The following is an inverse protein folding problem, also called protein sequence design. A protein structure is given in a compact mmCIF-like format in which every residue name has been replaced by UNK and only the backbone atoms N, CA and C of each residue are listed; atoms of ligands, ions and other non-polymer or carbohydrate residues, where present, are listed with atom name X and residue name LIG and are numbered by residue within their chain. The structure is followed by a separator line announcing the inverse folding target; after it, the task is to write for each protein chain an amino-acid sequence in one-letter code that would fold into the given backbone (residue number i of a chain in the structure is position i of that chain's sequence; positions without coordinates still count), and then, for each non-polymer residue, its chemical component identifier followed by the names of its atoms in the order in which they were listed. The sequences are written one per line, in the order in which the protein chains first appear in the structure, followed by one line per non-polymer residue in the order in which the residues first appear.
data_IF_511894509236
#
_entry.id   IF_511894509236
#
_cell.length_a   1.000
_cell.length_b   1.000
_cell.length_c   1.000
_cell.angle_alpha   90.00
_cell.angle_beta   90.00
_cell.angle_gamma   90.00
#
_symmetry.space_group_name_H-M   'P 1'
#
loop_
_entity.id
_entity.type
_entity.pdbx_description
1 polymer ?
#
# COMPACT_ATOMS: atom_id res chain seq x y z
N UNK A 1 -11.12 -15.79 3.13
CA UNK A 1 -10.06 -14.39 2.27
C UNK A 1 -10.50 -13.39 2.32
N UNK A 2 -10.38 -12.96 3.88
CA UNK A 2 -10.89 -11.09 3.72
C UNK A 2 -9.57 -10.55 2.62
N UNK A 3 -9.93 -8.96 2.76
CA UNK A 3 -9.01 -8.16 2.10
C UNK A 3 -7.40 -8.16 3.02
N UNK A 4 -7.52 -8.64 4.41
CA UNK A 4 -6.83 -8.14 5.39
C UNK A 4 -5.87 -9.68 5.48
N UNK A 5 -6.08 -10.40 4.61
CA UNK A 5 -5.16 -11.31 4.51
C UNK A 5 -4.32 -11.25 3.42
N UNK A 6 -4.41 -10.24 2.67
CA UNK A 6 -3.69 -9.52 1.69
C UNK A 6 -2.21 -8.30 1.30
N UNK A 7 -1.66 -8.89 0.89
CA UNK A 7 -0.31 -7.69 0.52
C UNK A 7 -0.24 -6.66 -0.59
N UNK A 8 -0.34 -5.37 -0.49
CA UNK A 8 -0.40 -4.62 -1.43
C UNK A 8 1.31 -3.69 -1.87
N UNK A 9 1.42 -3.21 -2.78
CA UNK A 9 2.81 -2.36 -2.76
C UNK A 9 2.19 -1.04 -3.75
N UNK A 10 2.11 -0.19 -2.90
CA UNK A 10 1.21 1.51 -3.82
C UNK A 10 2.61 2.55 -4.02
N UNK A 11 1.98 3.10 -4.74
CA UNK A 11 3.11 4.37 -5.39
C UNK A 11 2.37 5.73 -5.35
N UNK A 12 0.70 5.18 -5.08
CA UNK A 12 0.19 6.85 -5.40
C UNK A 12 -0.23 6.80 -3.82
N UNK A 13 -1.15 7.92 -3.73
CA UNK A 13 -1.73 8.30 -2.45
C UNK A 13 -3.45 7.47 -2.15
N UNK A 14 -4.01 7.76 -3.28
CA UNK A 14 -5.19 7.22 -3.26
C UNK A 14 -4.98 5.49 -2.78
N UNK A 15 -4.41 4.93 -3.70
CA UNK A 15 -3.82 3.57 -3.56
C UNK A 15 -3.23 3.10 -1.81
N UNK A 16 -2.56 3.87 -1.43
CA UNK A 16 -2.04 3.76 0.45
C UNK A 16 -3.67 3.94 1.12
N UNK A 17 -4.17 5.17 0.69
CA UNK A 17 -5.22 4.87 1.98
C UNK A 17 -5.99 3.97 1.57
N UNK A 18 -6.78 3.74 0.33
CA UNK A 18 -7.14 2.44 0.05
C UNK A 18 -6.77 1.20 0.67
N UNK A 19 -5.69 0.62 0.94
CA UNK A 19 -4.91 -0.36 1.37
C UNK A 19 -5.16 -0.15 3.05
N UNK A 20 -5.22 1.43 3.61
CA UNK A 20 -5.66 1.41 4.75
C UNK A 20 -7.03 1.06 5.27
N UNK A 21 -7.71 1.56 4.68
CA UNK A 21 -9.29 1.43 5.47
C UNK A 21 -9.65 0.08 4.51
N UNK A 22 -9.12 -0.82 3.83
CA UNK A 22 -9.08 -1.81 4.00
C UNK A 22 -8.28 -2.95 4.87
N UNK A 23 -7.77 -2.21 5.21
CA UNK A 23 -6.98 -3.09 6.52
C UNK A 23 -5.86 -3.90 6.04
N UNK A 24 -5.77 -3.58 4.76
CA UNK A 24 -4.61 -4.48 4.08
C UNK A 24 -3.48 -4.33 4.81
N UNK A 25 -2.40 -5.42 4.45
CA UNK A 25 -0.71 -4.70 4.46
C UNK A 25 -0.16 -4.14 3.17
N UNK A 26 0.07 -2.60 3.79
CA UNK A 26 0.69 -1.63 2.51
C UNK A 26 2.15 -1.48 2.38
N UNK A 27 2.79 -1.59 1.25
CA UNK A 27 4.31 -0.89 1.43
C UNK A 27 3.75 0.25 0.45
N UNK A 28 4.58 1.16 0.78
CA UNK A 28 4.55 2.36 0.20
C UNK A 28 5.87 2.07 -1.02
N UNK A 29 5.68 2.05 -1.49
CA UNK A 29 7.00 2.31 -2.35
C UNK A 29 8.08 3.23 -2.81
N UNK A 30 7.45 3.84 -2.86
CA UNK A 30 8.00 5.34 -2.80
C UNK A 30 9.10 5.85 -1.94
N UNK A 31 9.15 5.46 -0.60
CA UNK A 31 10.09 5.42 0.52
C UNK A 31 11.12 4.40 0.41
N UNK A 32 10.94 3.32 -0.83
CA UNK A 32 12.10 2.92 -1.42
C UNK A 32 12.71 3.03 -2.41
N UNK A 33 12.21 4.19 -3.23
CA UNK A 33 12.61 4.51 -4.65
C UNK A 33 12.58 6.08 -4.86
N UNK A 34 13.01 6.77 -3.56
CA UNK A 34 13.46 7.99 -4.01
C UNK A 34 14.76 8.35 -4.59
N UNK A 35 14.32 8.22 -6.49
CA UNK A 35 15.84 8.81 -7.03
C UNK A 35 15.78 9.66 -6.63
N UNK A 36 16.91 10.30 -6.35
CA UNK A 36 18.00 11.34 -6.78
C UNK A 36 17.69 12.62 -7.66
#
# INVERSE_FOLDING_TARGET
MAPSDCAVFEDSDEGVEAAHRASMTCYDIRSAFQSV
#
